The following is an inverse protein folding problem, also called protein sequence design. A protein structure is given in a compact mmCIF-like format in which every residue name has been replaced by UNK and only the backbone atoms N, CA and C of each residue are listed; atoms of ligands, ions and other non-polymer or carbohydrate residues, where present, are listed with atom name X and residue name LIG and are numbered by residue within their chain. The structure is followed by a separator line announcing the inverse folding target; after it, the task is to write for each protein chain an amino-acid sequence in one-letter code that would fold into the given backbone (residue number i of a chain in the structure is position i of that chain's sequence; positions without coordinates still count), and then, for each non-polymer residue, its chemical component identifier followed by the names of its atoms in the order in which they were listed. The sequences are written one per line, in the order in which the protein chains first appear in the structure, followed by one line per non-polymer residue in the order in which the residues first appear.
data_IF_272341397229
#
_entry.id   IF_272341397229
#
_cell.length_a   1.000
_cell.length_b   1.000
_cell.length_c   1.000
_cell.angle_alpha   90.00
_cell.angle_beta   90.00
_cell.angle_gamma   90.00
#
_symmetry.space_group_name_H-M   'P 1'
#
loop_
_entity.id
_entity.type
_entity.pdbx_description
1 polymer ?
#
# COMPACT_ATOMS: atom_id res chain seq x y z
N UNK A 1 18.56 7.91 7.86
CA UNK A 1 18.34 6.66 7.68
C UNK A 1 17.24 5.78 8.47
N UNK A 2 17.31 6.15 10.07
CA UNK A 2 16.62 5.70 10.86
C UNK A 2 15.22 5.90 11.43
N UNK A 3 14.79 7.73 10.70
CA UNK A 3 13.56 8.15 11.12
C UNK A 3 12.59 7.05 10.27
N UNK A 4 13.24 7.25 8.77
CA UNK A 4 12.51 6.60 8.18
C UNK A 4 12.03 5.21 8.35
N UNK A 5 13.00 4.29 8.86
CA UNK A 5 12.49 3.50 9.38
C UNK A 5 11.59 2.96 10.62
N UNK A 6 11.67 4.00 11.23
CA UNK A 6 10.94 4.02 12.15
C UNK A 6 9.24 4.60 12.41
N UNK A 7 9.56 5.59 10.93
CA UNK A 7 7.82 5.83 10.50
C UNK A 7 7.13 4.78 9.36
N UNK A 8 7.92 3.76 8.87
CA UNK A 8 7.65 2.54 8.21
C UNK A 8 7.47 1.44 8.93
N UNK A 9 7.81 1.55 9.98
CA UNK A 9 7.95 -0.06 11.27
C UNK A 9 6.66 -0.48 10.85
N UNK A 10 5.22 0.05 10.73
CA UNK A 10 4.40 -0.44 10.97
C UNK A 10 3.62 -1.04 9.80
N UNK A 11 4.44 -0.64 8.43
CA UNK A 11 4.22 -1.15 7.41
C UNK A 11 3.60 -2.42 6.87
N UNK A 12 4.60 -3.15 7.01
CA UNK A 12 4.72 -4.70 7.32
C UNK A 12 3.66 -5.07 7.64
N UNK A 13 2.89 -4.73 9.09
CA UNK A 13 2.12 -5.35 10.01
C UNK A 13 0.69 -5.07 9.40
N UNK A 14 0.50 -3.81 8.75
CA UNK A 14 -0.41 -3.35 7.84
C UNK A 14 -1.19 -4.30 6.85
N UNK A 15 -0.07 -4.03 6.24
CA UNK A 15 -0.52 -5.36 5.31
C UNK A 15 -0.61 -6.38 5.31
N UNK A 16 0.29 -7.11 6.53
CA UNK A 16 -0.34 -8.38 6.42
C UNK A 16 -1.87 -8.78 6.71
N UNK A 17 -1.90 -7.92 7.79
CA UNK A 17 -3.40 -7.44 8.17
C UNK A 17 -4.43 -7.53 7.40
N UNK A 18 -3.87 -6.82 5.83
CA UNK A 18 -4.87 -6.55 5.06
C UNK A 18 -5.13 -7.52 3.75
N UNK A 19 -3.44 -8.09 3.75
CA UNK A 19 -3.39 -9.66 2.66
C UNK A 19 -4.36 -10.51 3.31
N UNK A 20 -4.41 -10.95 4.95
CA UNK A 20 -5.22 -11.47 5.51
C UNK A 20 -6.69 -11.53 5.67
N UNK A 21 -7.47 -10.15 4.99
CA UNK A 21 -8.69 -9.52 5.31
C UNK A 21 -9.17 -10.21 3.81
N UNK A 22 -8.26 -9.41 2.91
CA UNK A 22 -9.06 -9.60 1.51
C UNK A 22 -8.81 -11.37 1.34
N UNK A 23 -8.03 -12.43 1.61
CA UNK A 23 -7.98 -13.98 1.61
C UNK A 23 -9.08 -14.12 2.37
N UNK A 24 -9.59 -13.69 3.45
CA UNK A 24 -11.30 -14.23 4.37
C UNK A 24 -12.25 -13.50 3.85
N UNK A 25 -12.02 -12.12 2.56
CA UNK A 25 -13.42 -11.88 1.96
C UNK A 25 -13.40 -12.68 0.90
N UNK A 26 -12.46 -13.34 -0.13
CA UNK A 26 -12.68 -13.96 -1.25
C UNK A 26 -12.99 -15.35 -0.81
N UNK A 27 -12.42 -15.92 0.39
CA UNK A 27 -13.04 -17.36 1.15
C UNK A 27 -14.53 -17.51 1.15
N UNK A 28 -14.90 -15.99 2.34
CA UNK A 28 -16.16 -16.39 2.24
C UNK A 28 -17.30 -16.21 1.26
N UNK A 29 -16.67 -15.25 -0.10
CA UNK A 29 -17.41 -14.71 -1.17
C UNK A 29 -17.48 -16.30 -1.90
N UNK A 30 -16.57 -17.40 -1.93
CA UNK A 30 -16.20 -18.39 -2.99
C UNK A 30 -17.44 -19.34 -2.04
N UNK A 31 -16.71 -19.54 -0.69
CA UNK A 31 -17.89 -20.38 -0.01
C UNK A 31 -19.57 -19.59 -0.16
N UNK A 32 -19.66 -18.77 -0.27
CA UNK A 32 -21.28 -17.92 -0.06
C UNK A 32 -22.13 -18.45 -1.72
N UNK A 33 -21.41 -18.62 -2.62
CA UNK A 33 -21.06 -18.90 -4.29
C UNK A 33 -21.70 -20.51 -4.11
N UNK A 34 -20.65 -20.87 -3.83
CA UNK A 34 -21.24 -22.16 -3.54
C UNK A 34 -22.38 -23.01 -2.90
N UNK A 35 -22.63 -22.60 -1.96
CA UNK A 35 -23.77 -23.04 -1.03
C UNK A 35 -24.78 -22.65 -1.89
N UNK A 36 -24.77 -21.43 -2.92
CA UNK A 36 -25.89 -20.70 -3.86
C UNK A 36 -26.16 -21.55 -5.03
N UNK A 37 -25.27 -21.96 -5.42
CA UNK A 37 -25.09 -22.91 -6.81
C UNK A 37 -25.19 -24.59 -6.29
N UNK A 38 -24.51 -25.20 -5.53
CA UNK A 38 -24.58 -26.43 -5.38
C UNK A 38 -25.92 -27.20 -4.28
N UNK A 39 -27.06 -27.67 -4.30
CA UNK A 39 -27.84 -27.57 -3.24
C UNK A 39 -27.59 -29.19 -2.76
N UNK A 40 -26.91 -30.01 -3.03
CA UNK A 40 -26.43 -31.46 -2.40
C UNK A 40 -25.06 -31.09 -1.85
N UNK A 41 -25.58 -31.42 -0.24
CA UNK A 41 -24.29 -30.48 0.59
C UNK A 41 -22.78 -31.71 0.42
N UNK A 42 -23.01 -32.84 -0.11
CA UNK A 42 -21.90 -33.82 0.24
C UNK A 42 -21.07 -32.87 -1.02
N UNK A 43 -21.44 -32.82 -2.00
CA UNK A 43 -20.84 -32.72 -3.21
C UNK A 43 -20.19 -30.67 -2.90
N UNK A 44 -20.94 -30.05 -2.67
CA UNK A 44 -20.45 -28.54 -1.99
C UNK A 44 -19.42 -29.05 -0.75
N UNK A 45 -19.40 -29.45 0.58
CA UNK A 45 -18.84 -29.87 1.36
C UNK A 45 -17.19 -30.01 0.79
N UNK A 46 -16.97 -31.20 0.11
CA UNK A 46 -15.78 -31.85 -0.96
C UNK A 46 -15.12 -30.67 -1.79
N UNK A 47 -15.99 -30.08 -2.54
CA UNK A 47 -15.58 -29.10 -3.56
C UNK A 47 -14.91 -27.87 -2.96
N UNK A 48 -15.38 -27.15 -1.47
CA UNK A 48 -15.14 -26.46 -0.71
C UNK A 48 -14.23 -26.86 -0.10
N UNK A 49 -13.41 -28.42 0.00
CA UNK A 49 -12.47 -28.48 0.92
C UNK A 49 -10.81 -28.34 -0.18
N UNK A 50 -11.58 -28.85 -1.29
CA UNK A 50 -10.49 -28.76 -2.28
C UNK A 50 -10.23 -27.35 -2.75
N UNK A 51 -10.85 -26.54 -3.02
CA UNK A 51 -11.15 -25.22 -3.15
C UNK A 51 -10.37 -24.32 -2.34
N UNK A 52 -10.77 -24.48 -1.13
CA UNK A 52 -10.16 -23.84 0.13
C UNK A 52 -8.36 -24.20 0.23
N UNK A 53 -8.52 -25.42 0.28
CA UNK A 53 -7.04 -25.68 -0.08
C UNK A 53 -6.39 -25.08 -0.81
N UNK A 54 -7.07 -25.06 -1.84
CA UNK A 54 -5.80 -23.84 -3.26
C UNK A 54 -5.91 -22.52 -2.21
N UNK A 55 -7.11 -21.79 -2.11
CA UNK A 55 -7.20 -20.42 -1.81
C UNK A 55 -5.77 -20.37 -0.63
N UNK A 56 -5.66 -21.57 0.29
CA UNK A 56 -4.26 -21.38 1.49
C UNK A 56 -3.24 -21.85 0.89
N UNK A 57 -3.11 -22.26 -0.47
CA UNK A 57 -1.93 -21.95 -0.51
C UNK A 57 -1.22 -21.06 -1.46
N UNK A 58 -2.21 -19.69 -1.93
CA UNK A 58 -2.78 -18.78 -2.72
C UNK A 58 -1.93 -17.62 -1.32
N UNK A 59 -2.94 -17.74 -0.23
CA UNK A 59 -2.12 -17.18 0.50
C UNK A 59 -0.88 -17.47 1.03
N UNK A 60 -0.23 -18.74 1.32
CA UNK A 60 1.19 -18.53 1.82
C UNK A 60 1.89 -18.22 1.11
N UNK A 61 1.23 -18.30 -0.33
CA UNK A 61 2.57 -17.75 -1.25
C UNK A 61 2.12 -16.01 -1.36
N UNK A 62 1.16 -15.29 -1.04
CA UNK A 62 1.12 -14.20 -1.00
C UNK A 62 2.07 -13.45 0.02
N UNK A 63 1.71 -14.08 1.26
CA UNK A 63 3.05 -13.73 2.55
C UNK A 63 4.02 -13.73 2.36
N UNK A 64 4.65 -14.81 1.72
CA UNK A 64 5.91 -14.82 1.29
C UNK A 64 6.75 -13.95 0.37
N UNK A 65 5.45 -13.51 -0.93
CA UNK A 65 5.77 -12.51 -1.11
C UNK A 65 6.06 -10.70 -0.71
N UNK A 66 5.17 -10.46 0.17
CA UNK A 66 4.82 -9.54 1.05
C UNK A 66 5.97 -9.41 1.67
N UNK A 67 6.32 -10.81 2.22
CA UNK A 67 7.87 -10.67 3.23
C UNK A 67 9.39 -10.15 2.60
N UNK A 68 8.99 -11.12 1.43
CA UNK A 68 9.91 -10.56 0.87
C UNK A 68 10.26 -8.75 0.50
N UNK A 69 9.22 -8.25 -0.10
CA UNK A 69 8.13 -6.76 -0.18
C UNK A 69 9.01 -5.89 1.16
N UNK A 70 8.82 -6.70 2.27
CA UNK A 70 9.05 -5.63 2.94
C UNK A 70 10.72 -6.08 3.70
N UNK A 71 11.40 -7.09 3.63
CA UNK A 71 12.63 -6.74 3.60
C UNK A 71 13.60 -5.89 2.58
N UNK A 72 12.95 -6.07 1.01
CA UNK A 72 13.27 -4.63 0.37
C UNK A 72 13.50 -3.26 0.90
N UNK A 73 12.25 -3.40 1.82
CA UNK A 73 12.55 -1.95 2.76
C UNK A 73 12.95 -1.75 3.72
N UNK A 74 13.66 -2.42 4.33
CA UNK A 74 14.78 -2.54 5.21
C UNK A 74 16.05 -1.85 4.54
N UNK A 75 15.81 -2.41 3.43
CA UNK A 75 17.69 -1.70 2.65
C UNK A 75 17.52 -0.41 2.98
N UNK A 76 18.92 0.10 2.63
CA UNK A 76 19.21 1.26 2.88
C UNK A 76 18.35 2.35 1.48
N UNK A 77 17.69 3.45 1.98
CA UNK A 77 17.28 4.07 0.39
C UNK A 77 17.88 4.54 -0.47
N UNK A 78 17.56 4.00 -1.52
CA UNK A 78 17.96 3.86 -2.82
C UNK A 78 18.37 5.18 -2.94
N UNK A 79 19.55 6.55 -2.55
CA UNK A 79 19.93 7.46 -2.93
C UNK A 79 20.05 8.50 -4.40
N UNK A 80 19.89 7.18 -5.39
CA UNK A 80 19.66 7.62 -6.97
C UNK A 80 18.95 7.81 -7.47
N UNK A 81 17.29 7.64 -6.56
CA UNK A 81 16.01 8.39 -6.66
C UNK A 81 16.01 9.61 -7.13
N UNK A 82 15.50 10.25 -8.35
CA UNK A 82 15.57 11.25 -8.87
C UNK A 82 14.73 12.29 -8.39
N UNK A 83 13.52 12.03 -7.86
CA UNK A 83 12.57 12.21 -7.15
C UNK A 83 13.16 12.09 -5.66
N UNK A 84 14.32 11.94 -5.02
CA UNK A 84 14.83 12.54 -3.68
C UNK A 84 15.41 13.48 -3.80
N UNK A 85 16.75 14.03 -5.20
CA UNK A 85 17.24 15.36 -5.58
C UNK A 85 15.82 16.26 -5.35
N UNK A 86 15.44 16.06 -6.45
CA UNK A 86 14.07 17.09 -7.00
C UNK A 86 13.28 17.57 -6.30
N UNK A 87 13.07 16.62 -5.04
CA UNK A 87 11.84 16.77 -3.47
C UNK A 87 13.10 17.94 -2.40
N UNK A 88 14.32 17.59 -2.61
CA UNK A 88 15.17 18.41 -1.73
C UNK A 88 15.34 19.51 -2.54
N UNK A 89 15.34 19.75 -3.55
CA UNK A 89 15.75 21.09 -4.55
C UNK A 89 14.00 21.76 -4.60
N UNK A 90 13.27 21.35 -4.25
CA UNK A 90 11.99 21.61 -4.66
C UNK A 90 11.38 22.41 -2.79
N UNK A 91 12.10 21.22 -1.96
CA UNK A 91 11.79 21.43 -0.30
C UNK A 91 12.62 23.08 -0.28
N UNK A 92 14.22 23.06 -0.46
CA UNK A 92 15.05 24.01 -0.25
C UNK A 92 14.31 25.77 -1.01
N UNK A 93 13.95 25.56 -2.30
CA UNK A 93 13.09 26.55 -3.28
C UNK A 93 11.77 27.13 -2.35
N UNK A 94 11.08 25.66 -1.54
CA UNK A 94 10.09 26.05 -1.20
C UNK A 94 10.63 26.99 0.32
N UNK A 95 11.62 26.89 1.33
CA UNK A 95 12.00 27.00 2.66
C UNK A 95 12.57 28.70 1.97
N UNK A 96 13.09 28.50 1.05
CA UNK A 96 14.05 29.89 0.46
C UNK A 96 12.65 31.24 0.43
N UNK A 97 11.60 30.73 -0.47
CA UNK A 97 10.80 31.56 -0.69
C UNK A 97 10.02 31.74 0.33
N UNK A 98 9.70 31.19 1.31
CA UNK A 98 9.43 31.37 2.77
C UNK A 98 9.58 32.24 3.47
N UNK A 99 11.27 32.08 3.51
CA UNK A 99 11.93 32.92 4.49
C UNK A 99 11.84 34.62 3.74
N UNK A 100 12.06 34.15 2.25
CA UNK A 100 11.69 35.95 1.74
C UNK A 100 10.86 36.37 2.15
N UNK A 101 9.88 36.07 2.05
CA UNK A 101 8.41 36.08 2.47
C UNK A 101 8.47 36.68 3.76
N UNK A 102 8.65 35.88 4.62
CA UNK A 102 9.12 36.43 6.12
C UNK A 102 9.39 37.69 6.30
N UNK A 103 10.69 37.71 5.65
CA UNK A 103 11.55 38.82 5.83
C UNK A 103 10.90 40.00 5.38
N UNK A 104 9.90 40.31 4.34
CA UNK A 104 9.37 40.92 3.37
C UNK A 104 8.49 41.33 4.14
N UNK A 105 7.88 40.77 4.94
CA UNK A 105 6.43 40.84 5.67
C UNK A 105 6.40 41.50 7.09
N UNK A 106 7.99 41.23 7.38
CA UNK A 106 8.67 41.59 8.93
C UNK A 106 9.33 43.10 8.73
N UNK A 107 9.54 43.28 7.51
CA UNK A 107 10.12 44.38 6.58
C UNK A 107 8.87 45.61 6.53
N UNK A 108 7.89 45.34 6.10
CA UNK A 108 6.65 45.68 5.59
C UNK A 108 5.32 46.60 7.03
N UNK A 109 5.95 45.30 8.09
CA UNK A 109 5.23 45.44 9.04
C UNK A 109 5.99 46.58 10.25
N UNK A 110 7.08 46.35 9.97
CA UNK A 110 7.96 48.13 10.75
C UNK A 110 7.70 49.05 9.94
N UNK A 111 7.40 48.89 8.39
CA UNK A 111 6.38 50.44 7.55
C UNK A 111 5.69 50.84 8.03
N UNK A 112 4.58 50.55 8.98
CA UNK A 112 3.15 50.94 9.52
C UNK A 112 3.80 52.29 9.81
N UNK A 113 4.79 52.95 10.24
CA UNK A 113 4.38 54.20 11.02
C UNK A 113 5.37 55.33 10.16
N UNK A 114 5.57 55.20 9.16
CA UNK A 114 6.03 56.25 8.18
C UNK A 114 6.03 56.24 6.84
N UNK A 115 4.59 56.56 6.18
CA UNK A 115 4.61 56.47 4.73
C UNK A 115 4.40 58.34 4.43
N UNK A 116 5.94 58.77 4.56
CA UNK A 116 4.95 60.60 4.04
C UNK A 116 6.53 61.20 5.02
N UNK A 117 7.86 60.82 4.37
CA UNK A 117 8.25 62.18 3.99
C UNK A 117 10.10 61.88 3.09
N UNK A 118 10.17 62.11 2.03
CA UNK A 118 11.55 62.41 2.01
C UNK A 118 12.50 61.37 1.23
N UNK A 119 13.22 61.79 0.34
CA UNK A 119 14.05 60.92 -0.98
C UNK A 119 15.27 60.03 0.10
N UNK A 120 15.47 59.77 1.13
CA UNK A 120 16.55 59.44 1.62
C UNK A 120 15.91 57.54 2.26
N UNK A 121 14.42 57.29 2.28
CA UNK A 121 13.91 56.38 2.52
C UNK A 121 14.08 55.12 1.76
N UNK A 122 15.03 55.06 0.72
CA UNK A 122 15.12 53.98 -0.52
C UNK A 122 16.54 53.01 0.15
N UNK A 123 17.21 53.82 0.83
CA UNK A 123 18.42 53.18 1.42
C UNK A 123 18.12 52.61 2.59
N UNK A 124 17.17 53.45 3.78
CA UNK A 124 16.63 52.74 4.79
C UNK A 124 16.08 51.74 4.55
N UNK A 125 15.29 51.55 3.56
CA UNK A 125 14.45 50.39 3.43
C UNK A 125 15.35 49.09 3.00
N UNK A 126 16.56 49.35 1.93
CA UNK A 126 17.15 47.86 1.31
C UNK A 126 17.79 47.56 2.54
N UNK A 127 18.51 48.51 3.68
CA UNK A 127 19.51 48.22 4.88
C UNK A 127 18.46 47.25 5.65
N UNK A 128 17.31 47.42 5.91
CA UNK A 128 16.49 46.98 6.78
C UNK A 128 15.86 45.82 6.35
N UNK A 129 15.58 45.70 4.82
CA UNK A 129 15.80 44.36 3.73
C UNK A 129 17.15 43.60 4.13
N UNK A 130 17.98 43.47 3.81
CA UNK A 130 19.10 42.99 3.96
C UNK A 130 19.14 42.58 5.81
N UNK A 131 19.25 43.53 6.84
CA UNK A 131 18.90 43.09 7.92
C UNK A 131 18.44 42.07 8.26
N UNK A 132 16.75 42.26 7.82
CA UNK A 132 15.79 40.89 8.12
C UNK A 132 15.98 40.21 8.03
N UNK A 133 17.01 40.31 6.15
CA UNK A 133 17.18 38.88 5.52
C UNK A 133 18.30 38.08 6.08
N UNK A 134 19.23 39.16 6.81
CA UNK A 134 20.53 38.11 7.34
C UNK A 134 19.74 37.53 8.91
N UNK A 135 19.43 38.34 9.88
CA UNK A 135 18.86 37.81 11.00
C UNK A 135 17.43 36.54 10.33
N UNK A 136 17.15 36.38 9.79
CA UNK A 136 16.16 35.62 8.85
C UNK A 136 17.11 34.23 8.74
N UNK A 137 18.36 34.72 7.43
CA UNK A 137 18.86 33.90 6.43
C UNK A 137 20.40 32.96 7.32
N UNK A 138 20.70 33.72 8.09
CA UNK A 138 21.85 33.76 9.17
C UNK A 138 22.43 33.26 10.14
N UNK A 139 21.44 33.63 10.85
CA UNK A 139 20.97 33.12 12.97
C UNK A 139 20.71 31.80 13.04
N UNK A 140 19.58 30.94 12.58
CA UNK A 140 18.38 29.81 12.17
C UNK A 140 19.68 28.80 11.13
N UNK A 141 20.91 28.54 11.12
CA UNK A 141 21.14 27.70 10.09
C UNK A 141 20.50 26.14 10.33
N UNK A 142 20.78 26.02 11.43
CA UNK A 142 20.55 24.95 12.26
C UNK A 142 19.39 24.58 12.11
N UNK A 143 18.34 25.22 12.96
CA UNK A 143 17.15 24.85 12.47
C UNK A 143 16.47 24.79 10.95
N UNK A 144 17.33 25.47 10.34
CA UNK A 144 16.89 25.22 8.53
C UNK A 144 17.30 24.02 8.02
N UNK A 145 18.33 23.81 8.39
CA UNK A 145 19.16 22.58 8.35
C UNK A 145 18.05 21.07 8.18
N UNK A 146 17.63 21.41 9.92
CA UNK A 146 17.08 20.22 10.35
C UNK A 146 15.37 20.53 9.58
N UNK A 147 14.99 21.54 9.53
CA UNK A 147 13.48 21.65 8.76
C UNK A 147 13.49 21.12 7.04
N UNK A 148 14.69 20.91 6.15
CA UNK A 148 15.10 20.91 4.86
C UNK A 148 15.20 19.23 4.75
N UNK A 149 16.05 18.45 5.96
CA UNK A 149 15.97 17.24 5.96
C UNK A 149 15.14 16.54 6.29
N UNK A 150 13.59 17.36 7.34
CA UNK A 150 12.62 17.00 7.45
C UNK A 150 11.67 16.70 6.32
N UNK A 151 11.54 17.98 5.70
CA UNK A 151 11.18 17.74 4.60
C UNK A 151 11.42 17.13 3.13
N UNK A 152 12.83 16.91 3.06
CA UNK A 152 13.59 16.16 2.38
C UNK A 152 13.28 14.77 2.66
N UNK A 153 12.61 14.06 4.12
CA UNK A 153 12.37 12.78 4.79
C UNK A 153 10.95 12.49 4.73
N UNK A 154 10.10 13.74 4.75
CA UNK A 154 8.84 13.82 4.15
C UNK A 154 8.10 13.12 2.69
N UNK A 155 9.08 14.09 1.71
CA UNK A 155 8.94 13.77 0.23
C UNK A 155 9.30 12.24 0.03
N UNK A 156 10.16 11.94 0.27
CA UNK A 156 10.67 10.59 0.18
C UNK A 156 10.02 9.31 0.54
N UNK A 157 9.76 9.80 2.09
CA UNK A 157 8.49 9.16 3.03
C UNK A 157 7.09 8.72 2.01
N UNK A 158 6.61 9.79 0.95
CA UNK A 158 5.62 9.66 0.82
C UNK A 158 5.52 8.97 -1.16
N UNK A 159 7.25 8.86 -1.23
CA UNK A 159 7.37 8.30 -2.37
C UNK A 159 7.31 6.89 -2.21
N UNK A 160 7.95 6.22 -1.53
CA UNK A 160 7.98 4.89 -0.56
C UNK A 160 7.06 4.51 -0.26
N UNK A 161 6.01 5.50 0.09
CA UNK A 161 4.75 4.41 1.11
C UNK A 161 4.34 4.14 -0.30
N UNK A 162 3.76 4.97 -1.54
CA UNK A 162 3.10 4.63 -2.78
C UNK A 162 3.48 3.73 -3.24
N UNK A 163 4.90 3.16 -3.56
CA UNK A 163 5.44 2.06 -4.55
C UNK A 163 5.40 0.99 -3.67
N UNK A 164 5.65 1.27 -2.05
CA UNK A 164 5.17 -0.10 -1.31
C UNK A 164 3.71 -0.64 -1.38
N UNK A 165 2.69 0.57 -1.35
CA UNK A 165 1.51 0.18 -1.68
C UNK A 165 0.69 -0.62 -2.67
N UNK A 166 1.61 0.25 -3.98
CA UNK A 166 1.48 -0.14 -5.34
C UNK A 166 1.61 -1.76 -5.69
N UNK A 167 3.08 -2.01 -4.77
CA UNK A 167 3.44 -3.73 -4.98
C UNK A 167 2.88 -4.29 -3.80
N UNK A 168 2.80 -3.92 -2.91
CA UNK A 168 1.32 -4.94 -2.18
C UNK A 168 0.12 -5.27 -3.09
N UNK A 169 -0.17 -4.27 -3.42
CA UNK A 169 -1.35 -4.42 -4.55
C UNK A 169 -1.52 -5.15 -5.56
N UNK A 170 -0.57 -5.08 -6.43
CA UNK A 170 0.10 -5.45 -7.72
C UNK A 170 0.62 -6.96 -7.38
N UNK A 171 1.47 -6.86 -6.57
CA UNK A 171 2.26 -8.49 -6.53
C UNK A 171 2.13 -8.83 -5.64
N UNK A 172 1.37 -8.92 -4.59
CA UNK A 172 0.27 -9.36 -3.44
C UNK A 172 -0.97 -9.83 -3.58
N UNK A 173 -1.84 -8.68 -3.89
CA UNK A 173 -3.31 -9.09 -3.92
C UNK A 173 -3.43 -9.55 -5.62
N UNK A 174 -3.35 -8.99 -6.30
CA UNK A 174 -3.84 -9.43 -7.66
C UNK A 174 -2.71 -10.69 -8.32
N UNK A 175 -1.89 -10.59 -8.02
CA UNK A 175 -1.03 -11.58 -8.12
C UNK A 175 -1.41 -13.28 -7.83
N UNK A 176 -1.43 -12.97 -6.48
CA UNK A 176 -1.14 -13.92 -5.87
C UNK A 176 -3.02 -14.92 -5.26
N UNK A 177 -3.87 -13.53 -5.24
CA UNK A 177 -5.03 -14.00 -4.62
C UNK A 177 -6.19 -13.62 -5.89
N UNK A 178 -6.46 -12.85 -6.47
CA UNK A 178 -7.03 -11.96 -7.39
C UNK A 178 -6.64 -13.07 -8.49
N UNK A 179 -5.71 -12.69 -9.28
CA UNK A 179 -5.89 -13.10 -10.91
C UNK A 179 -5.40 -15.18 -11.04
N UNK A 180 -5.45 -15.61 -9.06
CA UNK A 180 -5.63 -16.93 -9.07
C UNK A 180 -7.00 -17.69 -9.30
N UNK A 181 -8.03 -16.58 -8.51
CA UNK A 181 -9.25 -17.07 -8.62
C UNK A 181 -9.74 -18.10 -9.66
N UNK A 182 -9.87 -17.80 -10.51
CA UNK A 182 -10.48 -17.78 -11.89
C UNK A 182 -10.24 -19.87 -11.95
N UNK A 183 -8.39 -19.73 -11.69
CA UNK A 183 -8.07 -20.93 -11.98
C UNK A 183 -8.12 -21.98 -10.94
N UNK A 184 -8.21 -21.83 -9.55
CA UNK A 184 -8.66 -22.55 -8.69
C UNK A 184 -9.92 -23.73 -8.93
N UNK A 185 -10.75 -23.54 -9.81
CA UNK A 185 -11.73 -24.34 -10.23
C UNK A 185 -12.27 -24.00 -11.43
N UNK A 186 -12.08 -24.42 -12.47
CA UNK A 186 -12.19 -24.21 -14.27
C UNK A 186 -12.61 -25.67 -14.44
N UNK A 187 -13.63 -25.29 -15.67
CA UNK A 187 -13.97 -26.44 -16.26
C UNK A 187 -12.67 -26.99 -17.09
N UNK A 188 -11.75 -26.44 -17.82
CA UNK A 188 -10.32 -26.84 -17.63
C UNK A 188 -9.47 -28.00 -17.02
N UNK A 189 -9.50 -27.30 -15.58
CA UNK A 189 -9.04 -28.39 -14.12
C UNK A 189 -10.37 -29.72 -14.10
N UNK A 190 -11.39 -29.73 -14.69
CA UNK A 190 -11.99 -30.90 -14.08
C UNK A 190 -11.47 -31.95 -14.54
N UNK A 191 -11.11 -32.12 -16.17
CA UNK A 191 -10.24 -33.64 -16.55
C UNK A 191 -8.96 -33.77 -15.98
N UNK A 192 -8.41 -33.12 -15.45
CA UNK A 192 -7.03 -33.33 -14.72
C UNK A 192 -7.33 -33.76 -12.94
N UNK A 193 -8.60 -33.73 -12.50
CA UNK A 193 -9.11 -34.70 -11.66
C UNK A 193 -9.12 -36.07 -11.71
N UNK A 194 -8.82 -36.98 -10.30
CA UNK A 194 -8.72 -38.26 -10.53
C UNK A 194 -9.44 -38.76 -10.31
N UNK A 195 -9.94 -40.15 -10.46
CA UNK A 195 -11.27 -40.85 -10.55
C UNK A 195 -11.66 -41.22 -8.91
N UNK A 196 -10.75 -40.30 -8.30
CA UNK A 196 -10.64 -40.75 -6.32
C UNK A 196 -11.97 -39.46 -6.13
N UNK A 197 -11.47 -38.39 -6.51
CA UNK A 197 -11.57 -37.00 -6.79
C UNK A 197 -12.94 -37.06 -7.18
N UNK A 198 -12.96 -37.25 -8.13
CA UNK A 198 -14.25 -37.33 -8.88
C UNK A 198 -15.88 -38.29 -8.33
N UNK A 199 -14.88 -39.20 -7.92
CA UNK A 199 -15.83 -39.94 -7.14
C UNK A 199 -16.50 -39.88 -5.83
N UNK A 200 -15.20 -38.86 -5.00
CA UNK A 200 -15.63 -38.06 -3.88
C UNK A 200 -16.42 -37.34 -3.98
N UNK A 201 -16.29 -36.43 -4.68
CA UNK A 201 -17.10 -35.74 -5.24
C UNK A 201 -18.73 -35.52 -5.69
N UNK A 202 -18.54 -36.21 -6.99
CA UNK A 202 -19.59 -36.84 -7.06
C UNK A 202 -20.13 -38.25 -7.45
N UNK A 203 -19.42 -38.97 -6.61
CA UNK A 203 -20.17 -40.28 -6.71
C UNK A 203 -21.43 -40.63 -5.64
N UNK A 204 -22.59 -41.42 -6.22
CA UNK A 204 -23.30 -41.70 -5.58
C UNK A 204 -23.16 -42.46 -3.74
N UNK A 205 -24.16 -41.78 -2.91
CA UNK A 205 -23.59 -42.59 -2.13
C UNK A 205 -24.23 -44.68 -2.01
N UNK A 206 -23.97 -45.37 -0.84
CA UNK A 206 -24.07 -46.73 -1.20
C UNK A 206 -25.51 -46.74 -0.97
N UNK A 207 -26.01 -46.01 -0.06
CA UNK A 207 -27.86 -46.08 0.14
C UNK A 207 -28.64 -45.59 -0.74
N UNK A 208 -28.30 -43.94 -1.36
CA UNK A 208 -28.70 -43.85 -3.09
C UNK A 208 -28.79 -44.43 -4.32
N UNK A 209 -27.64 -45.31 -4.40
CA UNK A 209 -27.23 -46.33 -5.03
C UNK A 209 -28.14 -47.53 -5.56
N UNK A 210 -28.41 -47.98 -4.09
CA UNK A 210 -28.99 -49.33 -3.02
C UNK A 210 -30.90 -48.85 -3.56
N UNK A 211 -30.99 -47.14 -3.52
CA UNK A 211 -32.63 -47.14 -3.55
C UNK A 211 -32.59 -46.77 -4.82
N UNK A 212 -32.09 -46.61 -5.71
CA UNK A 212 -31.91 -46.48 -7.22
C UNK A 212 -32.27 -47.74 -7.61
N UNK A 213 -31.48 -48.57 -7.63
CA UNK A 213 -31.45 -50.27 -7.80
C UNK A 213 -32.83 -50.63 -7.79
N UNK A 214 -33.29 -50.06 -6.28
CA UNK A 214 -34.67 -51.07 -5.80
C UNK A 214 -35.49 -50.14 -6.64
N UNK A 215 -36.10 -48.87 -7.13
CA UNK A 215 -36.45 -48.25 -7.88
C UNK A 215 -36.98 -48.70 -9.27
N UNK A 216 -35.59 -49.11 -9.87
CA UNK A 216 -35.34 -49.47 -11.29
C UNK A 216 -35.63 -51.14 -11.51
N UNK A 217 -35.47 -51.88 -10.17
CA UNK A 217 -36.41 -53.17 -10.18
C UNK A 217 -37.94 -53.19 -10.41
N UNK A 218 -38.35 -52.28 -10.07
CA UNK A 218 -40.02 -51.73 -9.76
C UNK A 218 -40.75 -51.37 -11.18
N UNK A 219 -39.91 -50.97 -12.09
CA UNK A 219 -40.16 -50.76 -13.58
C UNK A 219 -40.58 -51.69 -14.15
#
# INVERSE_FOLDING_TARGET
MELFHVQSSRWSTIAHGHTKRVHKLISTSVEQALRHILMEDRARTELWRSINASLQKNLAAALAELHSICEDEKMPPIIYNHSYADNVETARQKGTKNAIQTALKKAKGSLGSTWGQNYDERGHHHRQIEEALEEEVIFDMERRACEEAKTALDAYYKVSMKTFVENVCRQVIERHLMSKLPTIFSPTSVPEMTDLEITRIAGELADMAHRRNELMDMI
#
